data_IF_162541417729
#
_entry.id   IF_162541417729
#
_cell.length_a   1.000
_cell.length_b   1.000
_cell.length_c   1.000
_cell.angle_alpha   90.00
_cell.angle_beta   90.00
_cell.angle_gamma   90.00
#
_symmetry.space_group_name_H-M   'P 1'
#
loop_
_entity.id
_entity.type
_entity.pdbx_description
1 polymer ?
#
# COMPACT_ATOMS: atom_id res chain seq x y z
N UNK A 1 14.57 1.51 -18.37
CA UNK A 1 13.01 1.02 -18.01
C UNK A 1 12.45 2.25 -17.62
N UNK A 2 12.22 2.50 -15.98
CA UNK A 2 12.18 3.37 -15.05
C UNK A 2 12.30 4.73 -15.82
N UNK A 3 12.70 4.99 -16.31
CA UNK A 3 13.48 6.37 -16.33
C UNK A 3 12.80 6.94 -17.88
N UNK A 4 12.28 5.66 -18.94
CA UNK A 4 11.72 5.80 -20.10
C UNK A 4 10.17 6.35 -19.80
N UNK A 5 9.70 5.50 -18.87
CA UNK A 5 8.62 5.89 -18.19
C UNK A 5 7.96 7.52 -18.19
N UNK A 6 9.07 7.73 -17.34
CA UNK A 6 9.24 9.44 -16.57
C UNK A 6 9.41 9.68 -17.54
N UNK A 7 10.41 10.01 -18.59
CA UNK A 7 10.36 10.66 -19.73
C UNK A 7 9.20 10.71 -20.86
N UNK A 8 8.22 9.64 -21.37
CA UNK A 8 7.04 9.82 -22.08
C UNK A 8 6.45 10.24 -20.37
N UNK A 9 5.99 9.86 -19.51
CA UNK A 9 4.70 10.96 -18.46
C UNK A 9 5.18 12.35 -18.66
N UNK A 10 6.52 12.64 -19.03
CA UNK A 10 7.03 14.31 -19.40
C UNK A 10 6.46 15.36 -20.71
N UNK A 11 6.97 13.78 -21.24
CA UNK A 11 6.60 14.35 -23.11
C UNK A 11 4.70 14.45 -23.22
N UNK A 12 4.04 13.60 -22.73
CA UNK A 12 2.68 13.69 -22.41
C UNK A 12 2.64 15.57 -22.07
N UNK A 13 2.63 15.55 -20.85
CA UNK A 13 2.58 16.30 -20.28
C UNK A 13 3.01 17.92 -20.73
N UNK A 14 3.73 17.95 -21.88
CA UNK A 14 4.38 18.68 -23.13
C UNK A 14 3.78 18.75 -23.81
N UNK A 15 3.46 17.77 -24.78
CA UNK A 15 1.93 17.70 -25.52
C UNK A 15 0.78 17.84 -25.43
N UNK A 16 0.10 17.75 -24.34
CA UNK A 16 -1.44 18.14 -23.33
C UNK A 16 -1.22 19.85 -23.18
N UNK A 17 0.18 20.50 -22.45
CA UNK A 17 0.12 22.07 -22.57
C UNK A 17 -0.15 22.57 -24.29
N UNK A 18 0.75 21.73 -25.23
CA UNK A 18 0.45 22.51 -26.19
C UNK A 18 -0.85 22.02 -27.07
N UNK A 19 -1.47 21.34 -27.00
CA UNK A 19 -2.68 21.17 -27.05
C UNK A 19 -2.78 20.38 -28.51
N UNK A 20 -1.42 19.25 -28.32
CA UNK A 20 -1.37 18.48 -29.69
C UNK A 20 -2.29 17.11 -29.26
N UNK A 21 -3.20 17.35 -29.44
CA UNK A 21 -4.70 16.06 -29.12
C UNK A 21 -4.20 14.84 -29.61
N UNK A 22 -3.80 14.76 -31.32
CA UNK A 22 -3.47 13.15 -31.78
C UNK A 22 -1.96 12.90 -30.99
N UNK A 23 -1.26 13.22 -30.75
CA UNK A 23 0.41 13.00 -30.79
C UNK A 23 0.01 12.99 -29.36
N UNK A 24 -0.88 13.39 -28.33
CA UNK A 24 -0.92 13.13 -26.94
C UNK A 24 -1.82 11.91 -26.93
N UNK A 25 -2.79 11.92 -27.73
CA UNK A 25 -3.77 10.41 -27.53
C UNK A 25 -2.52 9.18 -27.73
N UNK A 26 -1.78 8.87 -28.58
CA UNK A 26 -0.96 7.58 -28.78
C UNK A 26 0.61 7.70 -27.98
N UNK A 27 0.56 8.94 -27.27
CA UNK A 27 1.88 8.71 -25.98
C UNK A 27 0.66 8.47 -24.52
N UNK A 28 -0.23 8.80 -24.02
CA UNK A 28 -0.97 8.08 -23.92
C UNK A 28 -1.37 6.70 -23.38
N UNK A 29 -1.77 6.39 -24.63
CA UNK A 29 -1.28 5.00 -25.25
C UNK A 29 -0.53 4.15 -24.69
N UNK A 30 0.35 4.37 -25.73
CA UNK A 30 1.71 4.23 -25.16
C UNK A 30 2.79 3.88 -23.76
N UNK A 31 2.50 5.41 -23.28
CA UNK A 31 2.48 5.35 -21.95
C UNK A 31 1.85 3.97 -20.88
N UNK A 32 0.94 4.07 -21.10
CA UNK A 32 -0.50 3.30 -20.34
C UNK A 32 0.31 1.54 -20.60
N UNK A 33 0.56 1.53 -22.04
CA UNK A 33 1.26 0.03 -22.32
C UNK A 33 2.45 -0.04 -21.11
N UNK A 34 3.18 1.01 -21.53
CA UNK A 34 4.71 0.68 -20.69
C UNK A 34 4.47 0.76 -19.41
N UNK A 35 3.46 1.46 -18.66
CA UNK A 35 3.62 1.42 -17.23
C UNK A 35 3.00 0.33 -16.63
N UNK A 36 1.68 0.18 -17.66
CA UNK A 36 1.34 -1.44 -17.56
C UNK A 36 1.81 -2.35 -17.09
N UNK A 37 2.77 -2.85 -17.92
CA UNK A 37 3.25 -4.02 -18.26
C UNK A 37 4.63 -3.75 -17.34
N UNK A 38 5.07 -2.37 -16.69
CA UNK A 38 6.28 -2.17 -15.47
C UNK A 38 5.29 -2.65 -14.41
N UNK A 39 4.02 -2.12 -13.56
CA UNK A 39 3.52 -2.24 -12.71
C UNK A 39 2.34 -3.42 -11.77
N UNK A 40 2.12 -3.84 -13.13
CA UNK A 40 0.77 -4.30 -12.97
C UNK A 40 0.90 -5.99 -14.01
N UNK A 41 2.41 -6.23 -14.51
CA UNK A 41 2.56 -7.18 -15.21
C UNK A 41 2.31 -8.13 -16.10
N UNK A 42 1.28 -7.21 -16.84
CA UNK A 42 0.60 -7.49 -17.97
C UNK A 42 0.16 -6.35 -18.79
N UNK A 43 0.89 -5.81 -19.62
CA UNK A 43 0.59 -4.52 -20.79
C UNK A 43 -0.19 -5.50 -21.75
N UNK A 44 -0.62 -3.91 -21.91
CA UNK A 44 -1.92 -4.08 -23.17
C UNK A 44 -2.07 -5.88 -23.91
N UNK A 45 -0.73 -5.95 -24.42
CA UNK A 45 0.00 -7.41 -25.29
C UNK A 45 -0.19 -8.45 -24.66
N UNK A 46 0.30 -8.79 -23.52
CA UNK A 46 0.37 -9.74 -22.96
C UNK A 46 -1.45 -10.52 -22.26
N UNK A 47 -1.99 -10.87 -22.97
CA UNK A 47 -3.38 -11.34 -23.28
C UNK A 47 -3.27 -12.63 -22.00
N UNK A 48 -3.35 -12.42 -20.92
CA UNK A 48 -3.73 -13.37 -19.99
C UNK A 48 -4.82 -13.03 -18.69
N UNK A 49 -6.11 -13.21 -18.69
CA UNK A 49 -7.45 -13.11 -17.91
C UNK A 49 -8.10 -11.52 -18.06
N UNK A 50 -9.44 -11.51 -18.16
CA UNK A 50 -9.81 -10.90 -18.20
C UNK A 50 -10.08 -8.99 -17.37
N UNK A 51 -9.25 -9.55 -16.55
CA UNK A 51 -9.33 -8.41 -14.82
C UNK A 51 -8.07 -7.57 -15.12
N UNK A 52 -6.88 -8.10 -15.99
CA UNK A 52 -5.38 -7.63 -16.77
C UNK A 52 -5.71 -6.16 -17.62
N UNK A 53 -6.94 -6.80 -18.77
CA UNK A 53 -7.46 -5.93 -19.54
C UNK A 53 -8.17 -5.06 -19.06
N UNK A 54 -9.42 -5.33 -17.86
CA UNK A 54 -9.63 -3.90 -17.16
C UNK A 54 -9.34 -2.76 -16.48
N UNK A 55 -7.76 -3.62 -15.66
CA UNK A 55 -7.42 -2.55 -15.27
C UNK A 55 -6.27 -1.72 -15.69
N UNK A 56 -5.89 -2.15 -17.32
CA UNK A 56 -5.08 -1.67 -18.37
C UNK A 56 -6.14 -0.25 -19.01
N UNK A 57 -7.21 -0.79 -19.45
CA UNK A 57 -8.23 0.26 -19.88
C UNK A 57 -8.41 0.82 -19.05
N UNK A 58 -8.13 0.84 -17.20
CA UNK A 58 -8.95 1.61 -16.17
C UNK A 58 -7.47 3.03 -16.20
N UNK A 59 -6.77 1.84 -16.23
CA UNK A 59 -5.18 3.23 -16.21
C UNK A 59 -5.60 4.20 -17.47
N UNK A 60 -5.67 3.80 -18.55
CA UNK A 60 -5.63 4.38 -19.74
C UNK A 60 -6.93 5.62 -19.90
N UNK A 61 -8.25 5.00 -19.15
CA UNK A 61 -8.82 6.10 -18.94
C UNK A 61 -8.60 6.98 -18.56
N UNK A 62 -7.86 6.84 -16.75
CA UNK A 62 -7.69 7.81 -15.70
C UNK A 62 -6.50 8.43 -16.18
N UNK A 63 -5.58 8.11 -17.14
CA UNK A 63 -4.27 9.39 -17.89
C UNK A 63 -4.88 9.84 -19.00
N UNK A 64 -6.40 10.13 -19.61
CA UNK A 64 -6.77 10.49 -20.56
C UNK A 64 -7.16 11.65 -19.86
N UNK A 65 -8.23 11.31 -19.17
CA UNK A 65 -9.19 11.95 -18.05
C UNK A 65 -7.76 13.23 -17.66
N UNK A 66 -6.86 12.49 -16.87
CA UNK A 66 -5.98 13.69 -15.92
C UNK A 66 -4.93 14.43 -16.93
N UNK A 67 -4.53 14.24 -18.39
CA UNK A 67 -4.05 14.78 -19.38
C UNK A 67 -4.29 15.72 -20.07
N UNK A 68 -6.22 14.92 -20.02
CA UNK A 68 -6.65 16.40 -21.05
C UNK A 68 -7.14 17.28 -19.98
N UNK A 69 -7.73 17.18 -18.71
CA UNK A 69 -8.03 18.52 -17.78
C UNK A 69 -6.10 18.92 -17.39
N UNK A 70 -5.40 19.05 -17.56
CA UNK A 70 -3.88 19.43 -17.63
C UNK A 70 -4.05 20.33 -18.52
N UNK A 71 -4.18 19.53 -19.73
CA UNK A 71 -4.07 20.79 -21.11
C UNK A 71 -5.06 21.78 -21.03
N UNK A 72 -6.17 21.44 -20.07
CA UNK A 72 -7.22 23.00 -20.43
C UNK A 72 -7.22 23.83 -19.04
N UNK A 73 -6.17 23.09 -18.40
CA UNK A 73 -5.60 23.72 -16.84
C UNK A 73 -4.09 24.91 -17.29
N UNK A 74 -3.13 23.94 -18.27
CA UNK A 74 -2.38 24.83 -18.36
C UNK A 74 -2.53 26.12 -19.12
N UNK A 75 -3.60 26.64 -19.17
CA UNK A 75 -3.65 27.91 -20.16
C UNK A 75 -3.69 29.18 -18.93
N UNK A 76 -3.70 28.79 -17.77
CA UNK A 76 -4.02 29.53 -16.53
C UNK A 76 -2.71 29.62 -15.83
N UNK A 77 -1.39 29.08 -16.50
CA UNK A 77 -0.54 29.64 -15.86
C UNK A 77 0.09 28.94 -13.99
N UNK A 78 0.29 28.85 -13.46
CA UNK A 78 1.12 28.75 -12.40
C UNK A 78 -0.74 28.26 -11.54
N UNK A 79 -1.40 29.21 -11.69
CA UNK A 79 -3.17 28.82 -10.57
C UNK A 79 -3.32 27.58 -11.62
N UNK A 80 -3.37 27.55 -12.76
CA UNK A 80 -3.37 25.97 -13.37
C UNK A 80 -3.17 25.12 -13.43
N UNK A 81 -1.36 24.66 -13.11
CA UNK A 81 -1.08 24.18 -12.44
C UNK A 81 -1.10 23.47 -11.15
N UNK A 82 -1.26 24.35 -10.05
CA UNK A 82 -1.32 24.13 -8.62
C UNK A 82 -2.70 23.39 -8.57
N UNK A 83 -3.95 24.09 -9.48
CA UNK A 83 -5.18 23.18 -9.11
C UNK A 83 -5.14 21.96 -9.57
N UNK A 84 -4.58 21.55 -10.54
CA UNK A 84 -4.46 20.53 -11.48
C UNK A 84 -3.84 19.74 -10.51
N UNK A 85 -2.34 20.11 -9.71
CA UNK A 85 -1.73 19.15 -8.86
C UNK A 85 -2.30 18.72 -7.69
N UNK A 86 -3.09 20.01 -7.06
CA UNK A 86 -4.31 19.43 -5.79
C UNK A 86 -5.10 18.71 -6.80
N UNK A 87 -6.21 18.42 -7.32
CA UNK A 87 -6.68 17.97 -7.48
C UNK A 87 -6.62 16.62 -7.53
N UNK A 88 -5.54 16.05 -8.32
CA UNK A 88 -4.66 14.77 -8.13
C UNK A 88 -4.59 14.22 -7.03
N UNK A 89 -3.80 15.09 -5.99
CA UNK A 89 -3.65 14.86 -5.18
C UNK A 89 -4.69 14.80 -4.07
N UNK A 90 -5.56 15.61 -4.01
CA UNK A 90 -7.19 15.47 -3.81
C UNK A 90 -7.67 13.90 -3.52
N UNK A 91 -7.70 13.55 -4.59
CA UNK A 91 -8.52 12.60 -5.58
C UNK A 91 -7.53 11.21 -4.48
N UNK A 92 -7.06 11.42 -4.54
CA UNK A 92 -5.88 10.49 -3.86
C UNK A 92 -5.58 10.26 -2.65
N UNK A 93 -5.72 11.22 -1.80
CA UNK A 93 -5.64 11.71 -0.29
C UNK A 93 -7.54 11.11 0.39
N UNK A 94 -8.63 11.06 -0.54
CA UNK A 94 -9.88 10.54 0.21
C UNK A 94 -9.66 9.42 -0.52
N UNK A 95 -8.88 8.61 -0.92
CA UNK A 95 -9.31 7.37 -1.48
C UNK A 95 -10.32 6.63 -2.81
N UNK A 96 -9.63 7.91 -3.29
CA UNK A 96 -10.83 7.74 -4.69
C UNK A 96 -9.77 7.00 -5.92
N UNK A 97 -8.75 7.18 -5.74
CA UNK A 97 -7.67 6.78 -6.67
C UNK A 97 -5.96 6.30 -6.38
N UNK A 98 -5.87 5.35 -6.31
CA UNK A 98 -4.64 5.02 -6.08
C UNK A 98 -3.40 6.11 -6.79
N UNK A 99 -2.04 6.94 -6.17
CA UNK A 99 -1.40 7.90 -6.93
C UNK A 99 -0.43 7.50 -7.81
N UNK A 100 -0.77 7.11 -9.17
CA UNK A 100 -0.16 5.77 -10.21
C UNK A 100 1.06 7.87 -10.96
N UNK A 101 1.34 8.05 -9.61
CA UNK A 101 2.49 9.24 -10.57
C UNK A 101 3.86 8.10 -10.14
N UNK A 102 4.30 8.60 -11.82
CA UNK A 102 5.74 7.33 -11.83
C UNK A 102 6.97 7.53 -11.32
N UNK A 103 6.90 8.83 -10.56
CA UNK A 103 8.20 9.07 -9.49
C UNK A 103 8.23 8.36 -8.77
N UNK A 104 7.42 7.85 -8.35
CA UNK A 104 6.94 7.38 -6.70
C UNK A 104 8.10 5.34 -6.94
N UNK A 105 7.91 5.32 -8.25
CA UNK A 105 8.85 4.25 -8.17
C UNK A 105 10.61 4.49 -8.12
N UNK A 106 10.66 5.74 -8.84
CA UNK A 106 12.52 6.36 -8.46
C UNK A 106 12.41 6.34 -7.17
N UNK A 107 12.02 6.34 -6.01
CA UNK A 107 12.31 6.53 -4.53
C UNK A 107 13.51 4.72 -4.06
N UNK A 108 13.07 4.21 -5.10
CA UNK A 108 14.07 2.67 -4.50
C UNK A 108 15.26 3.42 -4.95
N UNK A 109 15.39 3.49 -6.28
CA UNK A 109 16.73 3.82 -7.09
C UNK A 109 17.30 5.05 -6.49
N UNK A 110 16.71 6.33 -6.68
CA UNK A 110 17.22 7.63 -6.20
C UNK A 110 16.56 7.96 -4.90
N UNK A 111 16.70 7.07 -4.42
CA UNK A 111 16.10 8.13 -2.47
C UNK A 111 16.20 9.36 -1.98
N UNK A 112 17.45 9.81 -2.47
CA UNK A 112 17.52 11.14 -2.16
C UNK A 112 17.68 12.40 -2.93
N UNK A 113 16.74 12.25 -4.12
CA UNK A 113 16.78 13.68 -5.10
C UNK A 113 14.98 13.66 -4.99
N UNK A 114 14.08 12.92 -4.29
CA UNK A 114 12.73 12.76 -4.06
C UNK A 114 12.02 13.40 -2.70
N UNK A 115 11.39 13.80 -2.74
CA UNK A 115 10.65 14.51 -1.50
C UNK A 115 9.73 13.51 -0.39
N UNK A 116 10.43 14.21 0.72
CA UNK A 116 10.37 13.10 1.92
C UNK A 116 10.10 13.60 3.17
N UNK A 117 9.08 14.73 3.14
CA UNK A 117 8.46 14.97 4.32
C UNK A 117 7.59 13.77 5.28
N UNK A 118 7.41 13.82 6.57
CA UNK A 118 6.87 12.99 6.95
C UNK A 118 5.32 13.39 6.74
N UNK A 119 4.82 14.03 5.94
CA UNK A 119 3.16 13.89 5.02
C UNK A 119 3.10 13.53 4.11
N UNK A 120 3.04 12.35 3.45
CA UNK A 120 2.91 11.48 2.32
C UNK A 120 2.00 12.23 1.45
N UNK A 121 1.21 13.53 1.69
CA UNK A 121 0.24 14.17 0.70
C UNK A 121 0.87 15.02 0.46
N UNK A 122 1.52 15.74 0.89
CA UNK A 122 2.93 17.01 0.77
C UNK A 122 3.67 16.39 -0.53
N UNK A 123 3.99 15.05 -0.03
CA UNK A 123 5.21 14.64 -0.95
C UNK A 123 4.66 14.52 -2.10
N UNK A 124 3.71 13.87 -2.50
CA UNK A 124 2.44 13.38 -3.36
C UNK A 124 2.05 14.63 -4.34
N UNK A 125 1.84 15.35 -3.79
CA UNK A 125 1.70 17.44 -4.26
C UNK A 125 2.33 17.74 -4.69
N UNK A 126 4.10 17.74 -4.23
CA UNK A 126 5.36 18.59 -4.58
C UNK A 126 5.58 17.27 -6.32
N UNK A 127 5.44 15.93 -5.99
CA UNK A 127 5.01 14.93 -7.16
C UNK A 127 4.52 15.01 -8.50
N UNK A 128 3.19 15.97 -8.04
CA UNK A 128 2.48 16.32 -9.69
C UNK A 128 2.53 17.65 -9.75
N UNK A 129 3.20 18.73 -8.77
CA UNK A 129 3.45 20.26 -9.56
C UNK A 129 4.79 20.23 -10.19
N UNK A 130 5.73 19.02 -10.15
CA UNK A 130 7.04 19.37 -10.95
C UNK A 130 6.84 19.07 -12.38
N UNK A 131 5.68 18.23 -12.76
CA UNK A 131 5.61 18.07 -14.16
C UNK A 131 4.51 19.29 -14.64
N UNK A 132 3.47 19.29 -13.87
CA UNK A 132 2.50 20.48 -13.96
C UNK A 132 2.93 21.65 -14.12
N UNK A 133 4.12 22.25 -13.33
CA UNK A 133 5.17 23.48 -13.79
C UNK A 133 5.76 23.63 -14.68
N UNK A 134 6.46 22.62 -14.60
CA UNK A 134 7.54 22.56 -16.15
C UNK A 134 6.88 22.59 -17.27
N UNK A 135 5.81 22.36 -17.50
CA UNK A 135 5.45 22.46 -18.55
C UNK A 135 3.79 23.77 -19.00
N UNK A 136 3.56 23.90 -18.07
CA UNK A 136 2.93 25.25 -18.00
C UNK A 136 3.27 26.43 -19.32
N UNK A 137 2.68 26.42 -20.35
CA UNK A 137 3.25 27.55 -20.93
C UNK A 137 3.24 28.85 -20.70
N UNK A 138 2.28 29.58 -20.02
CA UNK A 138 2.13 30.69 -19.07
C UNK A 138 2.95 31.53 -18.10
N UNK A 139 3.95 30.56 -17.54
CA UNK A 139 4.93 30.66 -16.77
C UNK A 139 6.56 31.28 -17.07
N UNK A 140 6.89 32.47 -16.94
CA UNK A 140 8.20 32.66 -17.26
C UNK A 140 9.11 31.40 -16.89
N UNK A 141 10.40 31.47 -17.60
CA UNK A 141 11.51 30.57 -17.70
C UNK A 141 12.14 30.92 -16.30
N UNK A 142 12.43 32.35 -15.76
CA UNK A 142 12.59 32.46 -14.16
C UNK A 142 12.06 31.99 -13.51
N UNK A 143 10.62 32.66 -13.19
CA UNK A 143 9.86 31.52 -12.15
C UNK A 143 9.66 30.48 -12.30
N UNK A 144 9.36 29.21 -13.30
CA UNK A 144 9.78 28.03 -13.04
C UNK A 144 11.44 27.68 -12.80
N UNK A 145 12.07 28.24 -12.73
CA UNK A 145 13.26 27.68 -12.09
C UNK A 145 13.32 27.92 -11.17
N UNK A 146 12.66 29.39 -10.32
CA UNK A 146 12.52 29.41 -8.99
C UNK A 146 11.54 29.04 -8.46
N UNK A 147 10.12 28.33 -8.81
CA UNK A 147 9.49 27.32 -8.48
C UNK A 147 9.91 25.95 -7.90
N UNK A 148 10.83 25.31 -9.15
CA UNK A 148 11.78 24.47 -9.14
C UNK A 148 12.63 24.24 -7.84
N UNK A 149 13.36 25.55 -7.86
CA UNK A 149 14.11 25.33 -6.68
C UNK A 149 13.66 25.28 -5.22
N UNK A 150 12.72 26.30 -5.31
CA UNK A 150 12.01 26.38 -3.92
C UNK A 150 11.61 24.86 -3.63
N UNK A 151 10.94 23.78 -4.08
CA UNK A 151 10.53 22.50 -4.20
C UNK A 151 11.72 21.94 -3.27
N UNK A 152 13.17 22.52 -4.08
CA UNK A 152 14.42 21.27 -3.48
C UNK A 152 14.17 21.70 -1.61
N UNK A 153 14.26 22.65 -0.89
CA UNK A 153 14.47 22.23 0.46
C UNK A 153 13.04 21.28 0.97
N UNK A 154 12.39 21.42 0.52
CA UNK A 154 11.19 20.15 0.87
C UNK A 154 11.53 18.80 0.44
N UNK A 155 13.13 18.39 -0.29
CA UNK A 155 13.16 17.56 -0.53
C UNK A 155 14.55 16.75 0.70
N UNK A 156 14.92 17.77 1.61
CA UNK A 156 15.61 17.79 2.45
C UNK A 156 15.23 16.91 3.99
N UNK A 157 15.53 15.80 3.60
CA UNK A 157 15.28 14.68 5.12
C UNK A 157 15.28 14.97 6.12
N UNK A 158 14.09 15.14 6.73
CA UNK A 158 13.84 15.45 8.31
C UNK A 158 14.63 13.88 8.94
N UNK A 159 15.56 14.59 9.74
CA UNK A 159 16.69 12.71 10.14
C UNK A 159 15.60 12.62 11.42
N UNK A 160 14.79 11.25 10.84
CA UNK A 160 14.47 10.16 11.61
C UNK A 160 15.38 9.45 12.47
N UNK A 161 15.36 9.79 13.82
CA UNK A 161 16.50 8.96 14.54
C UNK A 161 15.35 7.85 15.27
N UNK A 162 15.16 7.04 14.79
CA UNK A 162 14.75 5.54 15.15
C UNK A 162 15.84 5.37 16.26
N UNK A 163 15.42 5.42 17.51
CA UNK A 163 16.33 4.82 18.90
C UNK A 163 15.80 3.74 19.55
N UNK A 164 15.05 2.83 18.67
CA UNK A 164 14.31 1.54 19.22
C UNK A 164 15.38 0.47 19.51
N UNK A 165 15.30 -0.38 20.68
CA UNK A 165 15.62 -1.75 20.03
C UNK A 165 15.54 -2.42 18.96
N UNK A 166 16.23 -3.73 18.66
CA UNK A 166 15.80 -3.90 17.47
C UNK A 166 14.24 -5.38 17.66
N UNK A 167 13.30 -5.21 16.72
CA UNK A 167 12.27 -5.92 17.51
C UNK A 167 12.13 -7.07 16.65
N UNK A 168 12.13 -8.34 17.47
CA UNK A 168 12.29 -9.43 16.99
C UNK A 168 10.50 -10.33 16.36
N UNK A 169 10.41 -10.14 15.09
CA UNK A 169 9.19 -10.20 14.57
C UNK A 169 9.12 -11.92 13.55
N UNK A 170 7.92 -12.52 14.20
CA UNK A 170 7.59 -13.33 13.60
C UNK A 170 6.30 -13.40 12.27
N UNK A 171 6.96 -13.52 11.17
CA UNK A 171 5.94 -13.13 10.17
C UNK A 171 5.26 -14.23 10.42
N UNK A 172 3.47 -14.20 9.41
CA UNK A 172 2.90 -15.42 9.51
C UNK A 172 1.75 -15.37 7.75
N UNK A 173 2.31 -15.86 7.29
CA UNK A 173 1.26 -15.99 5.66
C UNK A 173 0.65 -17.02 5.73
N UNK A 174 -0.63 -16.57 6.62
CA UNK A 174 -1.68 -17.82 6.82
C UNK A 174 -2.21 -18.54 5.37
N UNK A 175 -2.62 -17.78 3.97
CA UNK A 175 -2.62 -18.36 3.12
C UNK A 175 -1.62 -19.66 2.40
N UNK A 176 -0.14 -19.18 2.48
CA UNK A 176 0.65 -20.05 2.34
C UNK A 176 0.82 -20.92 3.27
N UNK A 177 0.86 -21.10 4.71
CA UNK A 177 0.30 -22.13 5.35
C UNK A 177 -0.65 -22.92 5.23
N UNK A 178 -1.89 -22.87 4.44
CA UNK A 178 -3.04 -23.73 4.46
C UNK A 178 -3.18 -24.03 2.88
N UNK A 179 -2.33 -23.49 2.02
CA UNK A 179 -1.82 -23.63 0.71
C UNK A 179 -1.04 -25.10 0.97
N UNK A 180 -0.11 -25.11 1.47
CA UNK A 180 0.90 -26.30 1.53
C UNK A 180 0.40 -27.35 2.70
N UNK A 181 -0.48 -27.25 3.78
CA UNK A 181 -0.56 -28.10 5.16
C UNK A 181 -1.88 -28.91 4.57
N UNK A 182 -2.95 -28.21 3.91
CA UNK A 182 -4.33 -27.91 3.22
C UNK A 182 -4.87 -27.85 4.84
N UNK A 183 -6.49 -27.35 4.67
CA UNK A 183 -7.35 -26.84 5.50
C UNK A 183 -7.43 -27.72 6.71
N UNK A 184 -6.54 -28.72 6.99
CA UNK A 184 -7.11 -29.28 7.95
C UNK A 184 -5.73 -29.28 8.72
N UNK A 185 -4.89 -28.58 8.98
CA UNK A 185 -3.24 -28.41 9.49
C UNK A 185 -3.78 -27.67 10.56
N UNK A 186 -3.10 -27.87 11.90
CA UNK A 186 -3.06 -27.54 13.06
C UNK A 186 -1.75 -26.43 12.92
N UNK A 187 -2.79 -25.40 12.52
CA UNK A 187 -2.20 -24.16 12.67
C UNK A 187 -0.92 -23.60 13.89
N UNK A 188 -2.00 -23.76 15.08
CA UNK A 188 -1.79 -23.07 16.27
C UNK A 188 -0.40 -23.71 16.90
N UNK A 189 -0.72 -25.36 16.77
CA UNK A 189 0.82 -26.30 16.50
C UNK A 189 2.21 -26.03 16.37
N UNK A 190 2.21 -26.06 14.90
CA UNK A 190 2.92 -25.45 13.95
C UNK A 190 3.43 -24.33 14.17
N UNK A 191 2.54 -23.35 14.62
CA UNK A 191 3.15 -21.89 14.91
C UNK A 191 3.69 -22.00 15.74
N UNK A 192 3.23 -22.44 17.42
CA UNK A 192 4.01 -22.30 18.37
C UNK A 192 5.46 -23.34 18.74
N UNK A 193 5.21 -24.34 18.09
CA UNK A 193 6.45 -25.26 17.63
C UNK A 193 7.44 -24.00 16.91
N UNK A 194 7.14 -23.61 16.05
CA UNK A 194 7.59 -22.41 15.26
C UNK A 194 8.42 -21.39 16.25
N UNK A 195 8.02 -21.38 17.03
CA UNK A 195 8.64 -19.70 17.68
C UNK A 195 9.17 -20.53 19.00
N UNK A 196 8.89 -21.67 19.18
CA UNK A 196 9.19 -22.46 20.15
C UNK A 196 11.12 -21.88 20.53
N UNK A 197 11.94 -21.71 21.17
CA UNK A 197 13.47 -21.81 21.33
C UNK A 197 14.07 -19.87 20.51
N UNK A 198 12.75 -19.31 20.23
CA UNK A 198 13.15 -18.27 19.76
C UNK A 198 12.82 -16.78 20.24
N UNK A 199 13.57 -15.81 20.45
CA UNK A 199 13.08 -15.04 20.87
C UNK A 199 12.29 -13.90 20.20
N UNK A 200 10.95 -14.17 20.18
CA UNK A 200 10.07 -13.55 19.40
C UNK A 200 9.10 -12.60 20.76
N UNK A 201 9.30 -11.58 19.63
CA UNK A 201 8.62 -9.91 20.64
C UNK A 201 6.89 -9.86 19.77
N UNK A 202 7.30 -10.21 18.74
CA UNK A 202 5.98 -9.46 18.15
C UNK A 202 5.55 -10.72 16.89
N UNK A 203 4.04 -11.33 16.74
CA UNK A 203 4.14 -12.37 15.80
C UNK A 203 2.97 -11.39 15.04
N UNK A 204 3.32 -11.56 13.52
CA UNK A 204 1.67 -10.79 12.42
C UNK A 204 1.37 -11.59 11.52
N UNK A 205 0.01 -11.72 11.75
CA UNK A 205 -0.29 -12.33 10.59
C UNK A 205 -0.50 -11.81 9.52
N UNK A 206 -1.10 -11.83 7.99
CA UNK A 206 -0.87 -11.42 6.74
C UNK A 206 -2.39 -11.53 7.21
N UNK A 207 -2.89 -10.66 6.22
CA UNK A 207 -4.28 -10.34 5.90
C UNK A 207 -4.78 -11.58 4.95
N UNK A 208 -6.36 -12.38 5.74
CA UNK A 208 -6.84 -13.87 4.97
C UNK A 208 -8.06 -14.05 5.25
N UNK A 209 -8.76 -14.88 4.78
CA UNK A 209 -10.02 -15.33 4.90
C UNK A 209 -10.18 -16.36 5.81
N UNK A 210 -9.26 -17.07 6.33
CA UNK A 210 -9.39 -18.22 7.37
C UNK A 210 -9.65 -18.26 8.66
N UNK A 211 -9.73 -16.43 9.05
CA UNK A 211 -10.03 -16.03 10.10
C UNK A 211 -10.67 -15.27 10.05
N UNK A 212 -11.95 -15.19 10.93
CA UNK A 212 -12.98 -14.13 10.85
C UNK A 212 -13.95 -14.77 11.42
N UNK A 213 -15.23 -13.62 11.44
CA UNK A 213 -16.62 -14.13 11.62
C UNK A 213 -18.02 -14.01 10.65
N UNK A 214 -17.29 -14.26 9.19
CA UNK A 214 -18.05 -13.56 8.14
C UNK A 214 -18.90 -15.01 7.80
N UNK A 215 -18.18 -16.17 8.02
CA UNK A 215 -19.42 -17.14 7.76
C UNK A 215 -19.28 -18.35 9.24
N UNK A 216 -19.79 -19.70 9.19
CA UNK A 216 -19.91 -20.05 10.65
C UNK A 216 -18.64 -21.02 10.67
N UNK A 217 -18.00 -21.78 9.54
CA UNK A 217 -17.17 -22.55 9.28
C UNK A 217 -15.67 -21.71 10.21
N UNK A 218 -15.47 -20.48 9.11
CA UNK A 218 -14.22 -19.44 9.98
C UNK A 218 -14.16 -19.06 10.99
N UNK A 219 -15.56 -18.85 11.35
CA UNK A 219 -15.71 -18.50 12.99
C UNK A 219 -15.47 -19.55 14.10
N UNK A 220 -15.63 -20.65 13.98
CA UNK A 220 -15.62 -21.45 15.10
C UNK A 220 -13.96 -21.85 14.75
N UNK A 221 -13.48 -21.95 13.75
CA UNK A 221 -11.93 -21.80 13.43
C UNK A 221 -11.46 -20.87 14.30
N UNK A 222 -11.86 -19.49 14.03
CA UNK A 222 -11.20 -18.25 14.76
C UNK A 222 -11.92 -18.18 16.40
N UNK A 223 -12.51 -19.15 16.94
CA UNK A 223 -13.06 -19.18 18.41
C UNK A 223 -11.52 -20.16 18.93
N UNK A 224 -11.56 -21.10 17.83
CA UNK A 224 -10.76 -22.71 18.42
C UNK A 224 -9.49 -21.44 18.26
N UNK A 225 -8.79 -21.00 17.47
CA UNK A 225 -7.68 -20.15 17.82
C UNK A 225 -7.19 -19.63 19.00
N UNK A 226 -8.21 -19.11 18.93
CA UNK A 226 -8.57 -17.55 20.07
C UNK A 226 -8.13 -18.77 21.18
N UNK A 227 -9.19 -19.44 21.29
CA UNK A 227 -8.91 -20.37 23.13
C UNK A 227 -7.86 -20.82 22.78
N UNK A 228 -7.07 -21.13 22.13
CA UNK A 228 -5.45 -21.84 22.28
C UNK A 228 -4.91 -21.13 22.76
N UNK A 229 -4.85 -20.10 22.00
CA UNK A 229 -4.03 -18.71 22.47
C UNK A 229 -4.05 -18.08 23.53
N UNK A 230 -5.61 -18.15 24.12
CA UNK A 230 -5.74 -17.34 25.66
C UNK A 230 -5.28 -18.70 26.61
N UNK A 231 -5.65 -20.17 26.65
CA UNK A 231 -5.48 -21.17 27.10
C UNK A 231 -4.08 -21.64 27.23
N UNK A 232 -3.18 -21.64 26.60
CA UNK A 232 -1.20 -21.48 26.83
C UNK A 232 -1.04 -20.53 26.74
N UNK A 233 -1.66 -19.05 27.52
CA UNK A 233 -1.27 -18.12 27.49
C UNK A 233 0.14 -17.13 26.35
N UNK A 234 -0.45 -17.42 25.29
CA UNK A 234 0.52 -17.50 24.15
C UNK A 234 0.52 -15.37 23.87
N UNK A 235 -0.80 -14.66 24.44
CA UNK A 235 -0.91 -13.54 24.32
C UNK A 235 0.36 -13.06 25.26
N UNK A 236 0.02 -13.83 26.10
CA UNK A 236 0.93 -12.77 27.71
C UNK A 236 2.70 -12.79 27.11
N UNK A 237 3.23 -14.00 26.19
CA UNK A 237 4.35 -14.40 25.63
C UNK A 237 5.01 -13.00 24.71
N UNK A 238 4.01 -12.92 23.62
CA UNK A 238 4.45 -12.63 22.83
C UNK A 238 3.06 -11.11 22.77
N UNK A 239 3.49 -10.32 21.88
CA UNK A 239 2.30 -9.76 20.93
C UNK A 239 1.93 -10.09 19.99
N UNK A 240 1.04 -10.24 19.66
CA UNK A 240 -0.15 -10.51 18.46
C UNK A 240 -0.55 -9.89 17.59
N UNK A 241 -0.26 -9.39 16.43
CA UNK A 241 -1.10 -8.64 15.36
C UNK A 241 -1.87 -9.67 14.32
N UNK A 242 -3.34 -10.05 14.50
CA UNK A 242 -4.34 -10.36 13.94
C UNK A 242 -4.43 -10.27 12.54
N UNK A 243 -4.84 -10.25 11.38
CA UNK A 243 -5.81 -10.09 10.73
C UNK A 243 -7.40 -11.21 10.27
N UNK A 244 -8.01 -10.81 10.25
CA UNK A 244 -9.74 -11.59 10.69
C UNK A 244 -10.45 -10.62 9.71
N UNK A 245 -11.21 -11.76 9.08
CA UNK A 245 -12.40 -11.92 8.25
C UNK A 245 -13.72 -11.38 8.71
N UNK A 246 -14.09 -10.13 8.91
CA UNK A 246 -14.95 -9.62 9.77
C UNK A 246 -14.50 -10.39 11.46
N UNK A 247 -15.19 -9.50 12.37
CA UNK A 247 -15.09 -9.36 13.68
C UNK A 247 -16.34 -9.28 14.56
N UNK A 248 -17.07 -10.82 14.80
CA UNK A 248 -18.20 -10.53 15.76
C UNK A 248 -19.34 -9.69 15.26
N UNK A 249 -19.45 -8.43 15.65
CA UNK A 249 -20.31 -7.73 14.57
C UNK A 249 -19.88 -6.72 14.04
N UNK A 250 -18.96 -6.68 13.44
CA UNK A 250 -17.86 -5.65 12.69
C UNK A 250 -18.04 -6.53 11.05
N UNK A 251 -18.47 -6.04 10.22
CA UNK A 251 -18.68 -6.63 8.95
C UNK A 251 -17.57 -6.21 7.93
N UNK A 252 -16.35 -6.41 8.11
CA UNK A 252 -15.28 -5.38 7.68
C UNK A 252 -13.46 -6.18 7.77
N UNK A 253 -12.71 -6.73 6.82
CA UNK A 253 -11.62 -6.64 7.38
C UNK A 253 -11.04 -5.93 8.74
N UNK A 254 -10.48 -6.55 10.08
CA UNK A 254 -10.32 -6.48 11.01
C UNK A 254 -8.35 -6.43 11.67
N UNK A 255 -8.00 -5.61 11.67
CA UNK A 255 -6.48 -6.20 12.39
C UNK A 255 -6.79 -6.08 13.71
N UNK A 256 -6.71 -7.09 14.46
CA UNK A 256 -6.86 -7.16 16.26
C UNK A 256 -5.39 -7.63 16.49
N UNK A 257 -5.08 -6.47 17.45
CA UNK A 257 -3.87 -6.54 18.47
C UNK A 257 -3.97 -6.84 19.60
N UNK A 258 -3.52 -8.12 20.16
CA UNK A 258 -3.49 -8.79 21.41
C UNK A 258 -2.49 -8.90 22.15
N UNK A 259 -1.71 -8.22 23.03
CA UNK A 259 -1.29 -8.98 24.19
C UNK A 259 -1.49 -8.30 26.01
N UNK A 260 -1.16 -9.29 26.81
CA UNK A 260 -1.53 -9.23 27.97
C UNK A 260 -3.11 -9.14 28.45
N UNK A 261 -3.80 -8.00 28.79
CA UNK A 261 -5.04 -7.48 28.92
C UNK A 261 -5.69 -6.69 28.21
N UNK A 262 -4.62 -5.82 26.68
CA UNK A 262 -4.81 -5.04 25.61
C UNK A 262 -5.54 -5.93 24.75
N UNK A 263 -6.55 -5.48 23.93
CA UNK A 263 -6.96 -6.00 22.67
C UNK A 263 -7.96 -5.17 22.06
N UNK A 264 -6.87 -4.18 20.76
CA UNK A 264 -6.74 -3.34 19.98
C UNK A 264 -7.50 -4.01 18.64
N UNK A 265 -8.50 -2.70 18.28
CA UNK A 265 -9.52 -3.40 16.75
C UNK A 265 -8.93 -1.62 16.09
N UNK A 266 -8.49 -2.73 14.56
CA UNK A 266 -8.34 -1.56 13.98
C UNK A 266 -8.70 -2.28 12.42
N UNK A 267 -10.19 -1.39 12.18
CA UNK A 267 -10.86 -1.61 10.60
C UNK A 267 -10.23 -1.66 9.35
N UNK A 268 -10.10 -2.05 8.55
CA UNK A 268 -9.91 -1.61 7.21
C UNK A 268 -10.78 0.05 7.26
N UNK A 269 -10.18 0.83 6.79
CA UNK A 269 -10.94 2.19 6.24
C UNK A 269 -11.18 2.41 5.00
N UNK A 270 -10.12 2.09 3.78
CA UNK A 270 -10.51 1.83 2.49
C UNK A 270 -10.42 0.44 1.71
N UNK A 271 -11.92 0.58 1.55
CA UNK A 271 -12.47 -0.73 0.58
C UNK A 271 -12.28 -0.58 -0.61
N UNK A 272 -11.89 -1.65 -1.58
CA UNK A 272 -11.97 -1.92 -2.88
C UNK A 272 -13.24 -1.89 -3.93
N UNK A 273 -13.28 -0.68 -4.08
CA UNK A 273 -14.85 -0.56 -5.25
C UNK A 273 -15.08 -1.81 -5.94
N UNK A 274 -16.47 -2.10 -5.47
CA UNK A 274 -17.02 -3.53 -6.52
C UNK A 274 -16.18 -4.70 -6.51
N UNK A 275 -15.51 -4.73 -5.57
CA UNK A 275 -15.20 -5.77 -5.12
C UNK A 275 -15.08 -6.10 -3.39
N UNK A 276 -14.84 -5.34 -2.79
CA UNK A 276 -15.32 -5.15 -0.89
C UNK A 276 -16.39 -4.42 -1.20
N UNK A 277 -16.84 -3.56 -2.04
CA UNK A 277 -17.98 -3.23 -1.63
C UNK A 277 -19.24 -2.97 -2.87
N UNK A 278 -20.39 -2.65 -3.03
CA UNK A 278 -20.59 -2.66 -3.91
C UNK A 278 -20.31 -1.67 -5.12
N UNK A 279 -20.08 -0.23 -4.72
CA UNK A 279 -19.55 0.71 -5.32
C UNK A 279 -18.53 1.67 -4.51
N UNK A 280 -18.49 2.62 -5.96
CA UNK A 280 -17.46 3.68 -4.98
C UNK A 280 -18.22 4.28 -3.37
N UNK A 281 -19.48 4.44 -3.52
CA UNK A 281 -19.69 4.75 -2.08
C UNK A 281 -19.52 3.56 -0.82
N UNK A 282 -19.53 4.18 0.15
CA UNK A 282 -19.70 3.31 1.11
C UNK A 282 -21.41 3.20 1.96
N UNK A 283 -21.74 1.77 1.26
CA UNK A 283 -22.80 1.56 1.50
C UNK A 283 -22.99 0.56 3.15
N UNK A 284 -24.13 0.54 3.71
CA UNK A 284 -24.09 -0.10 4.90
C UNK A 284 -24.89 -1.85 4.77
N UNK A 285 -23.99 -2.73 4.68
CA UNK A 285 -23.76 -4.28 4.47
C UNK A 285 -23.96 -5.19 5.57
N UNK A 286 -25.00 -6.35 5.40
CA UNK A 286 -25.56 -6.83 6.35
C UNK A 286 -24.03 -7.94 6.48
N UNK A 287 -23.88 -8.54 7.59
CA UNK A 287 -22.73 -9.62 7.93
C UNK A 287 -23.26 -10.86 7.24
N UNK A 288 -23.79 -11.12 6.12
CA UNK A 288 -24.20 -12.16 5.38
C UNK A 288 -23.68 -11.92 4.16
N UNK A 289 -23.90 -10.87 3.87
CA UNK A 289 -23.34 -9.92 2.36
C UNK A 289 -22.08 -10.74 2.06
N UNK A 290 -21.49 -10.87 0.81
CA UNK A 290 -19.93 -11.15 0.21
C UNK A 290 -19.37 -9.71 0.41
N UNK A 291 -20.32 -8.15 0.37
CA UNK A 291 -19.56 -7.50 1.04
C UNK A 291 -19.57 -6.74 2.30
N UNK A 292 -18.72 -6.07 2.45
CA UNK A 292 -17.89 -5.09 3.62
C UNK A 292 -18.23 -3.80 3.72
N UNK A 293 -18.16 -3.20 4.91
CA UNK A 293 -19.00 -2.20 5.56
C UNK A 293 -18.18 -1.59 6.27
N UNK A 294 -17.29 -0.26 5.79
CA UNK A 294 -16.81 0.49 6.72
C UNK A 294 -17.54 1.58 7.86
N UNK A 295 -17.14 1.50 8.83
CA UNK A 295 -17.85 2.26 10.08
C UNK A 295 -17.26 2.78 11.13
N UNK A 296 -16.97 3.80 11.03
CA UNK A 296 -15.86 5.04 11.80
C UNK A 296 -15.84 4.78 13.10
N UNK A 297 -16.87 4.69 13.75
CA UNK A 297 -16.86 3.70 15.74
C UNK A 297 -15.72 2.77 15.50
N UNK A 298 -15.54 2.15 14.95
CA UNK A 298 -14.57 1.18 15.02
C UNK A 298 -12.88 1.28 14.49
N UNK A 299 -12.90 2.43 14.53
CA UNK A 299 -11.32 2.79 14.05
C UNK A 299 -10.77 3.33 15.35
N UNK A 300 -10.38 2.55 16.21
CA UNK A 300 -10.18 2.93 17.67
C UNK A 300 -8.69 3.28 17.87
N UNK A 301 -7.85 2.53 16.90
CA UNK A 301 -6.38 3.41 16.64
C UNK A 301 -5.26 2.35 15.47
N UNK A 302 -5.13 3.01 14.63
CA UNK A 302 -4.24 2.47 13.50
C UNK A 302 -2.70 2.83 13.83
N UNK A 303 -2.21 3.53 15.04
CA UNK A 303 -1.15 3.23 15.51
C UNK A 303 -1.17 2.75 17.00
N UNK A 304 -0.34 1.43 17.11
CA UNK A 304 -0.22 1.04 18.44
C UNK A 304 1.33 1.23 18.92
N UNK A 305 0.91 1.60 20.12
CA UNK A 305 2.31 1.55 21.02
C UNK A 305 2.65 0.36 21.94
N UNK A 306 3.73 -0.52 21.39
CA UNK A 306 3.98 -1.68 21.94
C UNK A 306 5.58 -1.79 22.42
N UNK A 307 5.69 -1.78 23.16
CA UNK A 307 7.19 -1.24 24.56
C UNK A 307 8.18 0.12 24.14
N UNK A 308 7.71 0.58 24.06
CA UNK A 308 7.70 2.52 23.41
C UNK A 308 8.13 2.10 21.45
N UNK A 309 7.59 1.25 20.99
CA UNK A 309 7.58 1.19 19.54
C UNK A 309 6.23 1.66 19.40
N UNK A 310 6.38 2.81 17.88
CA UNK A 310 4.99 2.87 17.88
C UNK A 310 4.76 2.59 16.25
N UNK A 311 3.89 1.57 16.09
CA UNK A 311 3.48 0.50 15.17
C UNK A 311 2.62 0.84 14.35
N UNK A 312 2.86 2.15 12.85
CA UNK A 312 1.31 1.93 12.47
C UNK A 312 0.77 0.64 11.59
N UNK A 313 -0.32 0.50 11.88
CA UNK A 313 -1.24 -0.36 10.60
C UNK A 313 -2.29 -0.03 9.74
N UNK A 314 -1.68 -0.89 9.06
CA UNK A 314 -2.35 -0.44 7.31
C UNK A 314 -2.88 -1.99 6.73
N UNK A 315 -3.96 -2.11 6.18
CA UNK A 315 -4.92 -3.31 5.40
C UNK A 315 -4.92 -3.02 4.05
N UNK A 316 -3.77 -4.08 3.34
CA UNK A 316 -3.61 -4.01 2.08
C UNK A 316 -4.01 -3.03 1.39
N UNK A 317 -5.08 -2.60 0.81
CA UNK A 317 -5.44 -1.27 -0.30
C UNK A 317 -5.85 -0.16 0.37
N UNK A 318 -5.64 -0.22 1.99
CA UNK A 318 -5.45 1.51 2.66
C UNK A 318 -4.30 1.22 2.68
N UNK A 319 -3.16 1.16 2.74
CA UNK A 319 -1.74 1.17 2.84
C UNK A 319 -1.43 1.87 1.60
N UNK A 320 -1.80 1.25 0.04
CA UNK A 320 -1.76 2.43 -0.87
C UNK A 320 -2.17 3.98 -0.89
N UNK A 321 -2.50 4.14 -0.55
CA UNK A 321 -2.91 5.67 -0.36
C UNK A 321 -2.50 7.04 0.51
N UNK A 322 -2.07 8.02 0.01
CA UNK A 322 -1.08 9.14 1.10
C UNK A 322 -1.94 9.00 2.63
N UNK A 323 -1.13 9.30 3.51
CA UNK A 323 -1.50 9.96 4.37
C UNK A 323 -1.14 11.64 4.35
N UNK A 324 -2.59 12.14 5.53
CA UNK A 324 -2.37 13.52 5.91
C UNK A 324 -2.22 14.25 6.90
N UNK A 325 -2.04 13.39 7.90
CA UNK A 325 -1.22 14.18 9.35
C UNK A 325 0.27 13.67 9.49
N UNK A 326 1.28 14.07 9.82
CA UNK A 326 2.65 13.49 10.43
C UNK A 326 2.31 13.13 11.77
N UNK A 327 2.03 11.90 12.02
CA UNK A 327 2.29 10.75 13.36
C UNK A 327 3.47 10.68 13.82
N UNK A 328 3.95 10.42 14.43
CA UNK A 328 5.20 9.87 14.90
C UNK A 328 4.83 8.32 14.64
N UNK A 329 5.86 7.17 14.02
CA UNK A 329 5.74 6.09 13.82
C UNK A 329 7.35 5.86 13.78
N UNK A 330 7.57 4.68 14.19
CA UNK A 330 8.65 3.73 14.20
C UNK A 330 8.59 2.76 13.45
N UNK A 331 7.66 2.13 13.07
CA UNK A 331 7.65 1.49 11.90
C UNK A 331 6.04 1.27 11.17
N UNK A 332 6.07 1.04 10.19
CA UNK A 332 4.91 0.64 9.37
C UNK A 332 4.51 -0.76 9.15
N UNK A 333 3.57 -1.04 9.53
CA UNK A 333 3.23 -3.12 9.47
C UNK A 333 2.08 -2.60 7.89
N UNK A 334 1.63 -3.35 6.92
CA UNK A 334 0.86 -3.35 5.91
C UNK A 334 0.65 -4.84 6.04
N UNK A 335 -0.54 -5.84 6.48
CA UNK A 335 -1.40 -6.51 5.91
C UNK A 335 -2.07 -6.74 4.75
N UNK A 336 -1.52 -7.83 3.96
CA UNK A 336 -1.86 -7.58 2.50
C UNK A 336 -2.48 -9.08 1.73
N UNK A 337 -3.28 -9.27 1.23
CA UNK A 337 -3.33 -10.00 0.05
C UNK A 337 -3.29 -9.62 -1.01
N UNK A 338 -2.42 -9.77 -2.32
CA UNK A 338 -2.15 -9.38 -3.48
C UNK A 338 -3.28 -10.59 -4.57
N UNK A 339 -3.38 -11.83 -3.66
CA UNK A 339 -3.35 -13.16 -4.17
C UNK A 339 -4.14 -13.02 -5.88
N UNK A 340 -5.56 -12.14 -5.94
CA UNK A 340 -6.13 -11.90 -6.81
C UNK A 340 -5.18 -11.19 -8.18
N UNK A 341 -4.28 -10.76 -8.16
CA UNK A 341 -3.16 -10.51 -8.95
C UNK A 341 -2.43 -11.62 -9.20
N UNK A 342 -2.08 -12.59 -8.88
CA UNK A 342 -0.94 -13.65 -9.13
C UNK A 342 -1.26 -14.24 -10.47
N UNK A 343 -1.94 -14.48 -11.27
CA UNK A 343 -2.15 -14.96 -12.47
C UNK A 343 -1.55 -14.46 -13.48
N UNK A 344 0.16 -14.15 -12.94
CA UNK A 344 0.83 -13.63 -14.02
C UNK A 344 2.10 -13.94 -13.61
N UNK A 345 2.81 -13.91 -14.74
CA UNK A 345 4.46 -14.58 -14.79
C UNK A 345 5.39 -13.63 -14.18
N UNK A 346 4.96 -12.28 -13.94
CA UNK A 346 6.13 -11.06 -13.15
C UNK A 346 5.18 -10.77 -12.11
N UNK A 347 4.41 -11.73 -11.04
CA UNK A 347 3.99 -11.27 -9.50
C UNK A 347 4.45 -10.51 -8.68
N UNK A 348 5.85 -10.89 -8.75
CA UNK A 348 6.93 -10.63 -7.89
C UNK A 348 6.91 -8.91 -8.00
N UNK A 349 6.54 -8.58 -9.19
CA UNK A 349 6.79 -6.66 -9.76
C UNK A 349 5.92 -6.17 -9.32
N UNK A 350 4.88 -6.95 -8.77
CA UNK A 350 3.56 -6.06 -8.19
C UNK A 350 3.76 -6.48 -7.16
N UNK A 351 3.96 -7.25 -6.35
CA UNK A 351 4.58 -7.23 -4.60
C UNK A 351 5.12 -6.30 -4.32
N UNK A 352 6.50 -6.11 -5.22
CA UNK A 352 7.60 -4.98 -4.56
C UNK A 352 6.81 -3.35 -4.92
N UNK A 353 6.25 -3.58 -6.70
CA UNK A 353 5.87 -1.99 -6.62
C UNK A 353 4.55 -1.78 -5.66
N UNK A 354 3.70 -2.18 -5.39
CA UNK A 354 2.91 -2.40 -4.73
C UNK A 354 3.75 -1.66 -3.22
N UNK A 355 4.61 -2.54 -2.53
CA UNK A 355 4.90 -2.11 -1.18
C UNK A 355 5.64 -0.97 -1.26
N UNK A 356 6.45 -0.56 -2.29
CA UNK A 356 7.34 0.79 -2.53
C UNK A 356 5.69 2.07 -2.79
N UNK A 357 5.09 1.78 -2.87
CA UNK A 357 3.89 2.61 -2.74
C UNK A 357 2.90 2.58 -1.47
N UNK A 358 2.99 1.45 -0.97
CA UNK A 358 2.56 1.58 0.51
C UNK A 358 3.79 2.32 1.08
N UNK A 359 4.98 2.16 0.75
CA UNK A 359 6.11 2.96 1.57
C UNK A 359 6.08 4.57 1.53
N UNK A 360 5.62 4.97 0.35
CA UNK A 360 5.72 6.25 -0.43
C UNK A 360 4.48 6.99 0.18
N UNK A 361 3.42 6.13 0.44
CA UNK A 361 1.58 6.48 1.34
C UNK A 361 1.95 6.56 2.45
N UNK A 362 2.52 6.03 3.65
CA UNK A 362 2.50 5.78 4.83
C UNK A 362 3.47 5.56 5.85
N UNK A 363 4.60 5.62 4.90
CA UNK A 363 5.84 5.77 5.97
C UNK A 363 7.36 5.92 4.83
N UNK A 364 7.24 7.24 4.69
CA UNK A 364 7.91 7.63 3.42
C UNK A 364 9.81 8.09 4.09
N UNK A 365 9.77 8.07 5.76
CA UNK A 365 10.62 7.71 6.96
C UNK A 365 11.09 7.24 7.28
N UNK A 366 10.25 6.24 7.71
CA UNK A 366 10.42 4.90 8.63
C UNK A 366 10.58 3.83 7.75
N UNK A 367 11.06 2.44 8.63
CA UNK A 367 10.65 1.02 7.78
C UNK A 367 9.30 1.13 7.63
N UNK A 368 9.22 0.06 7.19
CA UNK A 368 7.85 -0.45 6.28
C UNK A 368 7.85 -1.99 6.32
N UNK A 369 7.30 -2.48 6.37
CA UNK A 369 6.72 -4.38 5.77
C UNK A 369 5.14 -4.88 5.27
N UNK A 370 5.34 -5.38 4.13
CA UNK A 370 4.26 -5.63 3.72
C UNK A 370 4.15 -6.81 4.07
N UNK A 371 3.38 -7.48 4.65
CA UNK A 371 3.61 -8.80 5.02
C UNK A 371 2.26 -9.67 4.15
N UNK A 372 2.40 -10.43 3.30
CA UNK A 372 1.61 -10.95 1.76
C UNK A 372 1.08 -12.29 2.28
N UNK A 373 0.14 -12.79 2.09
CA UNK A 373 -0.85 -13.98 2.27
C UNK A 373 -0.54 -14.92 1.72
N UNK A 374 0.15 -14.78 0.15
CA UNK A 374 0.58 -16.00 -0.35
C UNK A 374 2.04 -16.10 -0.44
N UNK A 375 3.20 -15.65 -0.03
CA UNK A 375 4.21 -15.69 -0.04
C UNK A 375 4.62 -14.15 -0.69
N UNK A 376 5.82 -14.38 -0.58
CA UNK A 376 6.55 -12.91 -0.92
C UNK A 376 6.41 -11.11 -0.64
N UNK A 377 6.69 -11.28 0.95
CA UNK A 377 6.58 -10.29 1.96
C UNK A 377 7.93 -9.90 1.47
N UNK A 378 7.41 -8.07 1.68
CA UNK A 378 8.50 -7.25 1.28
C UNK A 378 8.35 -6.23 2.46
N UNK A 379 10.18 -6.36 2.96
CA UNK A 379 10.51 -5.46 3.98
C UNK A 379 11.46 -4.40 3.18
N UNK A 380 11.23 -3.02 3.01
CA UNK A 380 12.14 -2.03 3.14
C UNK A 380 12.26 -0.89 3.99
N UNK A 381 13.51 -0.48 4.44
CA UNK A 381 14.60 0.61 5.56
C UNK A 381 14.13 1.00 5.23
N UNK A 382 14.21 2.25 6.34
CA UNK A 382 14.02 3.64 6.05
C UNK A 382 15.18 4.56 5.14
N UNK A 383 15.74 4.00 4.34
CA UNK A 383 16.36 4.15 3.44
C UNK A 383 16.16 3.95 2.43
N UNK A 384 14.73 3.11 1.76
CA UNK A 384 14.16 2.47 0.56
C UNK A 384 15.07 1.08 -0.01
N UNK A 385 16.07 0.44 1.24
CA UNK A 385 16.17 -0.41 0.60
C UNK A 385 15.58 -1.44 1.09
N UNK A 386 15.50 -2.93 -0.14
CA UNK A 386 14.50 -4.07 -0.20
C UNK A 386 15.22 -4.63 0.49
N UNK A 387 14.97 -5.71 1.37
CA UNK A 387 15.44 -7.01 2.03
C UNK A 387 15.10 -7.90 0.73
N UNK A 388 15.83 -8.45 -0.39
CA UNK A 388 15.91 -9.37 -0.86
C UNK A 388 15.89 -10.75 -0.11
N UNK A 389 16.83 -11.22 0.66
CA UNK A 389 16.20 -12.31 1.58
C UNK A 389 15.39 -12.57 2.32
N UNK A 390 14.98 -11.65 3.10
CA UNK A 390 13.27 -11.65 3.22
C UNK A 390 12.38 -12.46 2.26
N UNK A 391 12.13 -11.37 0.96
CA UNK A 391 11.78 -11.53 -0.06
C UNK A 391 11.75 -12.82 -0.63
N UNK A 392 13.02 -13.23 -0.76
CA UNK A 392 13.29 -14.85 -1.23
C UNK A 392 12.35 -15.61 -0.38
N UNK A 393 12.92 -15.86 0.13
CA UNK A 393 12.41 -16.46 1.76
C UNK A 393 11.04 -16.61 2.09
N UNK A 394 10.13 -15.43 2.23
CA UNK A 394 8.42 -15.86 1.86
C UNK A 394 7.78 -16.00 1.21
N UNK A 395 8.74 -16.35 0.00
CA UNK A 395 7.89 -16.93 -1.56
C UNK A 395 7.69 -18.51 -1.29
N UNK A 396 8.22 -18.93 -0.22
CA UNK A 396 8.56 -20.38 0.29
C UNK A 396 8.22 -21.00 1.60
N UNK A 397 8.46 -20.05 2.49
CA UNK A 397 8.29 -20.21 4.18
C UNK A 397 6.84 -19.81 4.67
N UNK A 398 6.38 -20.56 5.14
CA UNK A 398 4.97 -19.89 5.86
C UNK A 398 5.18 -19.34 7.15
N UNK A 399 6.05 -19.60 7.82
CA UNK A 399 6.17 -18.82 8.84
C UNK A 399 7.62 -18.68 9.00
N UNK A 400 7.54 -16.77 8.66
CA UNK A 400 9.32 -16.54 8.86
C UNK A 400 9.83 -15.62 10.31
N UNK A 401 11.13 -15.43 10.50
CA UNK A 401 11.51 -15.02 11.64
C UNK A 401 12.49 -14.20 11.00
N UNK A 402 12.61 -12.41 11.68
CA UNK A 402 13.22 -11.44 11.26
C UNK A 402 13.85 -10.42 12.36
N UNK A 403 14.59 -9.64 12.26
CA UNK A 403 15.10 -8.72 13.15
C UNK A 403 14.16 -6.89 12.91
N UNK A 404 14.13 -6.15 13.34
CA UNK A 404 13.84 -4.95 11.90
C UNK A 404 14.06 -4.06 13.24
#
# INVERSE_FOLDING_TARGET
MKFAIVLLYFFAYYLAARKRRVSLFFTILLYSIIFSGMYFSSGFLEYYGSSNLYLSFGLLCYNMITLVIYGFLSSYGLLGACLHALSLTSLSAFGMFIPLNPLIVLYYDFPGILPRTDIPVLNLLILNLIPAVTFSLKISFFLRSLILLLLFPLIWKTPVNITHPPLNIVIVQVGLYFKKVGVRGNFYTDLNEFVRNKKVDLIILSENVFFGYKNDYIKERTKHLLKQLKDNRFHYKYGILMNLYGYQDINNVVSAFWHKEEFLLHQKSKLIPFFEKKSFYNSPEPSTSPFLYYKKKYNEQDILDFNNIKMSIHICYEGLFPEGESRRKDISIVQSDYSWLSDNHKYDNTLINGSVLSKFSVSPNTPLINIQNYGGTVFIDKNWKIDMDLFNRSKTEPFLFTQI
#
